data_IF_876901250935
#
_entry.id   IF_876901250935
#
_cell.length_a   1.000
_cell.length_b   1.000
_cell.length_c   1.000
_cell.angle_alpha   90.00
_cell.angle_beta   90.00
_cell.angle_gamma   90.00
#
_symmetry.space_group_name_H-M   'P 1'
#
loop_
_entity.id
_entity.type
_entity.pdbx_description
1 polymer ?
#
# COMPACT_ATOMS: atom_id res chain seq x y z
N UNK A 1 -19.54 15.07 -12.32
CA UNK A 1 -19.05 14.30 -10.40
C UNK A 1 -18.00 15.08 -10.49
N UNK A 2 -17.84 15.69 -9.21
CA UNK A 2 -16.20 16.24 -8.85
C UNK A 2 -15.61 14.69 -8.85
N UNK A 3 -14.39 15.07 -9.71
CA UNK A 3 -13.24 13.89 -9.62
C UNK A 3 -12.47 13.61 -7.85
N UNK A 4 -12.54 14.47 -7.03
CA UNK A 4 -12.56 14.39 -5.75
C UNK A 4 -13.54 13.60 -5.27
N UNK A 5 -14.53 13.46 -5.35
CA UNK A 5 -15.76 12.49 -4.72
C UNK A 5 -15.94 10.81 -6.01
N UNK A 6 -15.12 11.00 -7.27
CA UNK A 6 -15.02 9.97 -7.58
C UNK A 6 -13.60 9.15 -7.33
N UNK A 7 -12.66 9.83 -6.51
CA UNK A 7 -11.44 9.44 -6.07
C UNK A 7 -11.72 8.73 -4.48
N UNK A 8 -12.39 9.68 -4.19
CA UNK A 8 -12.75 8.56 -2.41
C UNK A 8 -13.35 7.37 -2.86
N UNK A 9 -14.00 7.11 -4.14
CA UNK A 9 -15.05 6.10 -4.19
C UNK A 9 -14.31 5.35 -4.85
N UNK A 10 -13.34 5.56 -5.15
CA UNK A 10 -12.38 4.36 -6.38
C UNK A 10 -11.06 3.03 -5.46
N UNK A 11 -11.47 2.44 -5.30
CA UNK A 11 -11.08 1.01 -4.87
C UNK A 11 -9.37 1.23 -5.26
N UNK A 12 -9.19 1.74 -6.14
CA UNK A 12 -7.15 1.72 -6.52
C UNK A 12 -7.08 2.47 -6.12
N UNK A 13 -7.56 4.13 -5.90
CA UNK A 13 -7.11 5.32 -4.94
C UNK A 13 -7.10 4.48 -3.47
N UNK A 14 -7.79 3.48 -2.89
CA UNK A 14 -7.93 2.91 -1.48
C UNK A 14 -6.40 2.16 -1.30
N UNK A 15 -6.63 1.26 -1.97
CA UNK A 15 -5.46 0.30 -2.49
C UNK A 15 -4.00 1.18 -1.98
N UNK A 16 -3.48 2.34 -3.06
CA UNK A 16 -2.85 3.17 -2.94
C UNK A 16 -2.43 3.89 -1.95
N UNK A 17 -3.07 4.41 -1.09
CA UNK A 17 -3.51 5.54 -0.41
C UNK A 17 -3.00 4.72 1.08
N UNK A 18 -3.23 2.63 1.32
CA UNK A 18 -2.72 2.06 2.31
C UNK A 18 -1.49 1.85 2.05
N UNK A 19 -0.88 1.15 1.13
CA UNK A 19 0.12 1.01 0.67
C UNK A 19 1.07 2.12 0.92
N UNK A 20 0.82 3.31 0.86
CA UNK A 20 1.75 4.62 0.84
C UNK A 20 1.78 4.74 2.31
N UNK A 21 0.83 4.78 3.02
CA UNK A 21 0.57 4.95 4.49
C UNK A 21 1.87 4.16 5.10
N UNK A 22 1.40 2.94 4.75
CA UNK A 22 1.71 1.54 5.43
C UNK A 22 3.82 1.51 4.96
N UNK A 23 4.02 2.35 4.21
CA UNK A 23 5.22 2.62 3.71
C UNK A 23 6.38 3.90 4.09
N UNK A 24 5.18 4.71 4.42
CA UNK A 24 5.44 5.78 5.37
C UNK A 24 5.51 5.57 7.06
N UNK A 25 4.97 4.34 7.41
CA UNK A 25 5.09 3.74 9.09
C UNK A 25 6.85 3.64 9.18
N UNK A 26 7.14 2.97 8.24
CA UNK A 26 9.16 2.61 8.51
C UNK A 26 9.69 3.77 9.27
N UNK A 27 9.78 4.91 9.10
CA UNK A 27 10.18 6.07 9.19
C UNK A 27 9.51 6.53 10.54
N UNK A 28 8.02 6.87 10.77
CA UNK A 28 6.86 7.66 11.26
C UNK A 28 7.22 7.06 12.82
N UNK A 29 7.58 5.46 12.53
CA UNK A 29 7.20 4.70 13.91
C UNK A 29 8.24 3.46 13.68
N UNK A 30 9.46 4.13 13.90
CA UNK A 30 10.67 2.78 13.52
C UNK A 30 10.45 1.32 14.32
N UNK A 31 9.98 1.94 15.33
CA UNK A 31 9.90 0.84 16.79
C UNK A 31 9.28 -0.51 16.26
N UNK A 32 7.84 0.28 15.87
CA UNK A 32 6.35 -0.62 15.05
C UNK A 32 7.16 -1.35 13.37
N UNK A 33 7.97 -0.47 13.40
CA UNK A 33 8.39 -1.03 12.15
C UNK A 33 9.06 -2.12 11.80
N UNK A 34 10.44 -2.20 12.88
CA UNK A 34 11.24 -3.29 13.74
C UNK A 34 10.49 -4.34 14.00
N UNK A 35 9.01 -4.00 14.64
CA UNK A 35 8.69 -5.29 15.41
C UNK A 35 7.71 -5.75 13.98
N UNK A 36 7.00 -5.63 13.10
CA UNK A 36 6.56 -6.32 11.64
C UNK A 36 7.70 -6.72 11.24
N UNK A 37 9.26 -6.02 11.32
CA UNK A 37 10.04 -6.77 10.77
C UNK A 37 10.52 -8.06 11.28
N UNK A 38 10.53 -8.23 12.44
CA UNK A 38 10.92 -9.15 12.93
C UNK A 38 9.89 -10.65 12.77
N UNK A 39 8.52 -9.86 13.22
CA UNK A 39 7.63 -10.93 12.89
C UNK A 39 7.08 -11.40 11.71
N UNK A 40 7.47 -11.01 10.80
CA UNK A 40 7.75 -10.95 9.43
C UNK A 40 6.09 -10.90 8.99
N UNK A 41 5.70 -12.32 7.67
CA UNK A 41 4.90 -12.20 7.13
C UNK A 41 3.48 -12.44 8.30
N UNK A 42 3.88 -13.24 9.52
CA UNK A 42 2.78 -13.50 10.13
C UNK A 42 1.66 -11.87 10.79
N UNK A 43 2.53 -10.88 11.12
CA UNK A 43 1.81 -9.81 11.36
C UNK A 43 1.40 -9.15 10.73
N UNK A 44 1.61 -9.10 9.46
CA UNK A 44 0.82 -8.29 7.80
C UNK A 44 -0.17 -9.47 7.65
N UNK A 45 -0.03 -10.23 7.78
CA UNK A 45 -1.37 -11.32 7.34
C UNK A 45 -2.27 -11.79 9.09
N UNK A 46 -2.20 -10.94 9.46
CA UNK A 46 -2.80 -11.09 10.88
C UNK A 46 -4.79 -10.47 10.59
N UNK A 47 -5.38 -10.74 11.29
CA UNK A 47 -6.81 -10.27 10.82
C UNK A 47 -6.68 -8.98 11.14
N UNK A 48 -6.00 -8.65 11.89
CA UNK A 48 -5.90 -6.99 12.11
C UNK A 48 -4.91 -6.10 11.00
N UNK A 49 -4.02 -6.83 10.26
CA UNK A 49 -2.82 -6.45 9.59
C UNK A 49 -3.30 -5.51 8.11
N UNK A 50 -2.37 -5.35 7.77
CA UNK A 50 -2.16 -4.98 6.17
C UNK A 50 -2.85 -5.75 5.06
N UNK A 51 -2.82 -7.39 5.17
CA UNK A 51 -2.96 -8.17 4.28
C UNK A 51 -4.79 -8.54 4.06
N UNK A 52 -5.59 -8.65 5.02
CA UNK A 52 -6.70 -8.39 4.64
C UNK A 52 -7.57 -6.87 4.33
N UNK A 53 -6.99 -5.88 4.75
CA UNK A 53 -7.42 -4.48 3.78
C UNK A 53 -6.75 -4.70 2.31
N UNK A 54 -5.87 -5.11 1.83
CA UNK A 54 -4.87 -5.28 0.41
C UNK A 54 -5.86 -6.13 0.19
N UNK A 55 -6.65 -7.10 0.56
CA UNK A 55 -7.30 -8.36 -0.27
C UNK A 55 -8.88 -7.60 -0.39
N UNK A 56 -9.48 -6.69 0.27
CA UNK A 56 -10.72 -6.23 -0.09
C UNK A 56 -10.84 -5.37 -1.19
N UNK A 57 -9.45 -4.44 -1.10
CA UNK A 57 -9.19 -3.32 -2.26
C UNK A 57 -8.62 -4.11 -3.19
N UNK A 58 -7.93 -5.04 -3.67
CA UNK A 58 -7.52 -5.18 -4.93
C UNK A 58 -8.82 -5.83 -5.22
N UNK A 59 -9.56 -6.85 -4.94
CA UNK A 59 -10.96 -7.51 -5.09
C UNK A 59 -12.01 -6.56 -5.73
N UNK A 60 -12.16 -5.35 -4.50
CA UNK A 60 -13.27 -4.10 -5.10
C UNK A 60 -12.62 -3.91 -6.56
N UNK A 61 -11.29 -3.38 -6.26
CA UNK A 61 -10.65 -2.92 -7.71
C UNK A 61 -10.58 -3.78 -9.00
N UNK A 62 -10.84 -5.23 -8.85
CA UNK A 62 -11.26 -5.83 -10.05
C UNK A 62 -12.53 -6.16 -10.34
N UNK A 63 -13.23 -5.73 -9.50
CA UNK A 63 -14.98 -5.95 -9.66
C UNK A 63 -15.15 -5.01 -10.67
N UNK A 64 -14.51 -3.57 -9.86
CA UNK A 64 -15.12 -2.69 -10.54
C UNK A 64 -14.51 -2.11 -12.11
N UNK A 65 -13.28 -3.00 -12.57
CA UNK A 65 -12.77 -2.95 -13.22
C UNK A 65 -11.38 -2.18 -13.32
N UNK A 66 -11.26 -1.86 -12.37
CA UNK A 66 -9.91 -1.08 -12.12
C UNK A 66 -8.68 -1.49 -12.49
N UNK A 67 -8.64 -2.98 -11.90
CA UNK A 67 -7.35 -3.53 -11.78
C UNK A 67 -7.88 -5.35 -12.48
N UNK A 68 -6.95 -5.61 -13.56
CA UNK A 68 -7.11 -6.39 -14.15
C UNK A 68 -6.14 -7.39 -13.41
N UNK A 69 -6.43 -8.24 -12.66
CA UNK A 69 -5.24 -9.69 -11.58
C UNK A 69 -5.70 -11.13 -12.04
N UNK A 70 -4.78 -11.67 -12.37
CA UNK A 70 -5.14 -13.17 -12.96
C UNK A 70 -5.21 -13.62 -11.60
N UNK A 71 -4.33 -13.75 -10.66
CA UNK A 71 -4.47 -14.18 -9.61
C UNK A 71 -4.15 -13.39 -8.32
N UNK A 72 -5.52 -13.57 -7.56
CA UNK A 72 -5.50 -12.60 -6.39
C UNK A 72 -4.49 -12.89 -5.31
N UNK A 73 -4.33 -14.19 -4.90
CA UNK A 73 -3.55 -14.72 -3.86
C UNK A 73 -1.94 -14.31 -4.49
N UNK A 74 -1.78 -13.89 -5.58
CA UNK A 74 -0.31 -13.89 -5.96
C UNK A 74 -0.12 -12.21 -5.79
N UNK A 75 -1.09 -11.51 -6.31
CA UNK A 75 -1.21 -9.90 -5.81
C UNK A 75 -1.17 -9.54 -4.15
N UNK A 76 -2.33 -10.41 -3.58
CA UNK A 76 -2.28 -10.45 -2.05
C UNK A 76 -0.24 -10.48 -1.84
N UNK A 77 0.36 -11.55 -2.39
CA UNK A 77 1.53 -12.40 -1.90
C UNK A 77 2.81 -10.68 -2.12
N UNK A 78 2.67 -10.22 -2.98
CA UNK A 78 3.15 -9.68 -3.94
C UNK A 78 3.43 -8.08 -3.21
N UNK A 79 2.34 -7.73 -2.90
CA UNK A 79 1.65 -6.69 -1.83
C UNK A 79 2.23 -6.70 -0.68
N UNK A 80 1.71 -7.39 0.40
CA UNK A 80 2.20 -7.84 1.58
C UNK A 80 3.36 -8.39 1.64
N UNK A 81 4.09 -8.92 1.02
CA UNK A 81 5.77 -8.91 0.77
C UNK A 81 6.55 -7.65 0.76
N UNK A 82 5.85 -6.88 -0.10
CA UNK A 82 6.46 -5.33 -0.44
C UNK A 82 6.71 -4.36 0.94
N UNK A 83 5.59 -4.52 1.46
CA UNK A 83 5.96 -4.11 3.10
C UNK A 83 6.76 -4.25 3.72
N UNK A 84 7.23 -5.20 4.39
CA UNK A 84 8.59 -5.47 4.89
C UNK A 84 9.94 -5.43 4.29
N UNK A 85 9.59 -5.91 2.62
CA UNK A 85 10.94 -5.36 2.39
C UNK A 85 11.29 -4.03 2.21
N UNK A 86 10.40 -3.09 1.95
CA UNK A 86 10.58 -1.48 1.77
C UNK A 86 11.16 -1.29 3.00
N UNK A 87 10.71 -2.03 4.35
CA UNK A 87 10.96 -1.52 5.17
C UNK A 87 12.42 -1.91 6.22
N UNK A 88 12.81 -3.73 5.27
CA UNK A 88 13.69 -3.77 5.60
C UNK A 88 15.20 -2.65 4.86
N UNK A 89 14.73 -2.11 3.47
CA UNK A 89 15.95 -1.35 2.59
C UNK A 89 15.77 -0.13 3.64
N UNK A 90 14.82 0.55 3.99
CA UNK A 90 14.82 1.82 4.46
C UNK A 90 15.70 1.88 5.46
N UNK A 91 16.16 0.65 6.48
CA UNK A 91 16.60 0.71 7.94
C UNK A 91 18.07 1.03 7.07
N UNK A 92 17.91 0.14 6.56
CA UNK A 92 19.53 -0.18 5.78
C UNK A 92 20.31 0.66 5.16
N UNK A 93 18.70 2.31 4.42
CA UNK A 93 19.43 3.09 3.68
C UNK A 93 18.86 4.16 4.23
N UNK A 94 19.34 4.88 5.70
CA UNK A 94 18.58 5.42 6.46
C UNK A 94 18.22 7.31 5.56
N UNK A 95 18.97 7.19 4.70
CA UNK A 95 19.25 8.33 4.22
C UNK A 95 17.79 8.46 2.95
N UNK A 96 17.47 7.25 2.53
CA UNK A 96 16.94 7.19 1.49
C UNK A 96 14.94 8.00 1.92
N UNK A 97 14.73 8.30 1.01
CA UNK A 97 13.64 9.31 1.03
C UNK A 97 12.14 8.03 1.29
N UNK A 98 11.58 7.84 2.46
CA UNK A 98 10.41 6.91 2.57
C UNK A 98 9.26 7.28 1.61
N UNK A 99 8.83 8.15 1.74
CA UNK A 99 7.55 8.73 0.82
C UNK A 99 7.78 8.55 -0.71
N UNK A 100 9.10 8.83 -1.39
CA UNK A 100 9.31 8.49 -2.67
C UNK A 100 9.43 7.26 -2.52
N UNK A 101 10.12 6.58 -2.00
CA UNK A 101 10.11 4.94 -2.01
C UNK A 101 8.58 4.47 -2.33
N UNK A 102 8.20 4.52 -1.17
CA UNK A 102 6.86 3.69 -1.35
C UNK A 102 6.02 3.93 -2.41
N UNK A 103 5.79 5.23 -2.48
CA UNK A 103 5.03 5.75 -3.77
C UNK A 103 5.82 4.88 -4.94
N UNK A 104 6.87 5.30 -5.39
CA UNK A 104 7.71 4.22 -6.29
C UNK A 104 7.37 2.87 -6.50
N UNK A 105 7.13 2.19 -5.47
CA UNK A 105 6.92 0.93 -5.28
C UNK A 105 5.16 0.49 -5.96
N UNK A 106 4.68 1.16 -5.04
CA UNK A 106 3.12 1.37 -5.44
C UNK A 106 2.55 1.32 -6.69
N UNK A 107 2.95 2.47 -7.71
CA UNK A 107 2.76 2.47 -8.63
C UNK A 107 3.36 1.40 -9.58
N UNK A 108 4.85 0.60 -9.51
CA UNK A 108 4.58 -0.16 -9.93
C UNK A 108 3.74 -1.54 -9.65
N UNK A 109 3.39 -1.77 -8.85
CA UNK A 109 2.35 -2.69 -8.86
C UNK A 109 1.06 -2.37 -8.82
N UNK A 110 0.38 -0.87 -9.05
CA UNK A 110 -0.40 -0.62 -10.01
C UNK A 110 -0.68 -0.70 -11.21
N UNK A 111 0.66 -0.67 -11.92
CA UNK A 111 1.10 -0.84 -13.14
C UNK A 111 1.14 -2.03 -13.76
N UNK A 112 1.34 -3.22 -13.12
CA UNK A 112 1.49 -4.61 -12.78
C UNK A 112 0.18 -5.03 -13.26
N UNK A 113 -1.01 -4.59 -12.16
CA UNK A 113 -2.39 -4.32 -12.15
C UNK A 113 -3.31 -3.74 -13.43
N UNK A 114 -2.46 -3.38 -14.06
CA UNK A 114 -3.45 -3.11 -15.60
C UNK A 114 -3.60 -1.44 -15.50
N UNK A 115 -3.04 -0.65 -14.24
CA UNK A 115 -3.36 0.92 -14.36
C UNK A 115 -2.07 1.65 -15.22
N UNK A 116 -2.55 2.50 -16.50
CA UNK A 116 -1.41 3.21 -16.75
C UNK A 116 -0.83 3.66 -16.27
N UNK A 117 0.39 3.93 -16.96
CA UNK A 117 1.89 5.20 -16.14
C UNK A 117 1.29 6.53 -15.74
N UNK A 118 0.31 6.93 -16.67
CA UNK A 118 0.08 8.45 -15.98
C UNK A 118 -1.31 8.84 -14.70
N UNK A 119 -1.86 7.41 -15.10
CA UNK A 119 -2.91 7.12 -13.83
C UNK A 119 -2.41 6.65 -12.83
N UNK A 120 -1.44 5.46 -12.73
CA UNK A 120 -0.66 5.62 -11.37
C UNK A 120 -0.16 6.64 -11.02
N UNK A 121 0.57 7.21 -11.42
CA UNK A 121 1.53 8.18 -11.19
C UNK A 121 0.36 9.82 -10.31
N UNK A 122 -0.60 10.20 -11.29
CA UNK A 122 -2.17 10.44 -10.32
C UNK A 122 -2.40 10.31 -8.88
N UNK A 123 -2.49 9.01 -8.94
CA UNK A 123 -2.95 8.22 -7.76
C UNK A 123 -2.14 8.62 -7.13
N UNK A 124 -0.90 8.28 -7.09
CA UNK A 124 0.45 8.46 -5.81
C UNK A 124 0.59 9.45 -5.78
N UNK A 125 0.33 10.85 -6.23
CA UNK A 125 0.70 12.12 -5.99
C UNK A 125 -0.29 12.73 -5.57
N UNK A 126 -1.65 11.99 -5.22
CA UNK A 126 -2.43 12.70 -3.93
C UNK A 126 -2.23 12.56 -2.87
N UNK A 127 -2.65 14.05 -2.46
CA UNK A 127 -3.08 14.01 -0.54
C UNK A 127 -3.21 12.93 -0.55
N UNK A 128 -2.44 12.12 0.86
CA UNK A 128 -2.64 11.41 1.86
C UNK A 128 -3.93 12.05 2.93
N UNK A 129 -5.01 11.30 3.25
CA UNK A 129 -5.72 11.43 4.60
C UNK A 129 -4.81 11.49 5.46
N UNK A 130 -5.31 12.68 6.81
CA UNK A 130 -4.67 13.07 8.31
C UNK A 130 -4.71 11.67 9.00
N UNK A 131 -4.79 10.40 8.57
CA UNK A 131 -4.89 9.64 9.70
C UNK A 131 -3.51 9.04 10.30
N UNK A 132 -4.10 8.37 11.91
CA UNK A 132 -3.02 7.86 12.38
C UNK A 132 -2.51 6.36 11.64
N UNK A 133 -1.74 6.38 11.05
CA UNK A 133 -1.52 4.95 10.21
C UNK A 133 -0.95 3.62 11.33
N UNK A 134 -1.00 4.31 12.76
CA UNK A 134 -0.74 2.77 13.49
C UNK A 134 -2.69 2.84 13.68
N UNK A 135 -3.23 3.72 13.84
CA UNK A 135 -4.50 2.71 13.93
C UNK A 135 -5.52 2.07 12.58
N UNK A 136 -4.43 3.00 11.63
CA UNK A 136 -4.80 2.30 10.29
C UNK A 136 -4.53 0.55 10.03
N UNK A 137 -2.98 0.39 10.86
CA UNK A 137 -2.72 -0.67 10.67
C UNK A 137 -2.71 -1.68 11.80
N UNK A 138 -3.21 -0.96 13.00
CA UNK A 138 -3.39 -2.18 14.25
C UNK A 138 -4.09 -2.02 14.69
N UNK A 139 -5.11 -1.06 14.70
CA UNK A 139 -6.35 -1.00 15.00
C UNK A 139 -7.68 -1.24 14.13
#
# INVERSE_FOLDING_TARGET
>A
MDRLAADVEDPAVAYAQSFRMAGRLHRRHPELSRILLHHGLELVQSERGLAPRAAHDIRAAMVTGRFQVEDLDLALAVTAGAVPALGALLHAQPDRDDATSADLVVRGLMRQFGIPADEAARICSLELPDLDVVDTIIG
#
